data_IF_532480946922
#
_entry.id   IF_532480946922
#
_cell.length_a   1.000
_cell.length_b   1.000
_cell.length_c   1.000
_cell.angle_alpha   90.00
_cell.angle_beta   90.00
_cell.angle_gamma   90.00
#
_symmetry.space_group_name_H-M   'P 1'
#
loop_
_entity.id
_entity.type
_entity.pdbx_description
1 polymer ?
#
# COMPACT_ATOMS: atom_id res chain seq x y z
N UNK A 1 18.24 12.64 10.49
CA UNK A 1 18.96 11.53 10.46
C UNK A 1 18.69 10.05 9.98
N UNK A 2 19.46 9.82 9.42
CA UNK A 2 19.76 8.53 8.67
C UNK A 2 21.37 7.79 8.67
N UNK A 3 21.44 7.86 9.89
CA UNK A 3 22.83 6.59 9.78
C UNK A 3 22.13 5.45 9.13
N UNK A 4 23.23 4.99 7.95
CA UNK A 4 23.28 3.37 7.96
C UNK A 4 24.92 3.11 8.06
N UNK A 5 25.04 2.07 8.94
CA UNK A 5 26.52 1.36 9.53
C UNK A 5 27.23 0.67 8.04
N UNK A 6 28.18 1.00 7.64
CA UNK A 6 29.55 0.01 7.96
C UNK A 6 29.42 -1.49 7.36
N UNK A 7 29.86 -1.75 6.62
CA UNK A 7 30.45 -2.95 6.25
C UNK A 7 32.26 -2.95 5.53
N UNK A 8 32.95 -2.81 6.36
CA UNK A 8 34.23 -3.07 6.22
C UNK A 8 34.72 -4.27 5.60
N UNK A 9 35.66 -4.02 4.58
CA UNK A 9 36.72 -4.67 4.29
C UNK A 9 37.97 -4.03 4.33
N UNK A 10 38.70 -4.56 4.79
CA UNK A 10 40.35 -3.88 5.10
C UNK A 10 41.13 -5.36 5.02
N UNK A 11 41.77 -5.69 3.64
CA UNK A 11 42.95 -6.41 3.48
C UNK A 11 44.19 -5.84 2.29
N UNK A 12 45.11 -4.62 2.81
CA UNK A 12 46.42 -5.21 2.75
C UNK A 12 46.86 -5.90 1.44
N UNK A 13 48.21 -5.39 0.76
CA UNK A 13 48.97 -4.67 1.21
C UNK A 13 50.15 -4.63 -0.25
N UNK A 14 51.06 -3.60 -0.34
CA UNK A 14 52.37 -3.51 -0.52
C UNK A 14 53.08 -2.66 -2.08
N UNK A 15 53.60 -1.51 -2.24
CA UNK A 15 54.67 -1.47 -2.65
C UNK A 15 54.06 -0.63 -3.56
N UNK A 16 54.82 0.92 -3.80
CA UNK A 16 54.86 1.23 -4.66
C UNK A 16 54.98 3.34 -3.84
N UNK A 17 55.75 3.60 -3.61
CA UNK A 17 56.10 4.90 -2.76
C UNK A 17 56.70 5.86 -4.27
N UNK A 18 56.28 6.78 -4.97
CA UNK A 18 57.19 7.99 -5.44
C UNK A 18 56.26 8.72 -6.01
N UNK A 19 56.72 9.90 -4.97
CA UNK A 19 56.35 11.33 -5.36
C UNK A 19 56.49 12.10 -6.63
N UNK A 20 55.62 13.21 -6.99
CA UNK A 20 55.35 13.19 -8.54
C UNK A 20 56.50 14.69 -9.20
N UNK A 21 56.81 14.61 -10.20
CA UNK A 21 57.55 15.62 -10.79
C UNK A 21 58.66 16.57 -10.57
N UNK A 22 59.59 16.83 -10.88
CA UNK A 22 59.90 17.07 -13.18
C UNK A 22 61.33 17.63 -13.09
N UNK A 23 61.82 17.77 -14.73
CA UNK A 23 60.78 18.26 -15.60
C UNK A 23 61.51 17.62 -16.88
N UNK A 24 60.28 17.93 -17.81
CA UNK A 24 60.55 18.21 -19.70
C UNK A 24 62.66 17.40 -20.35
N UNK A 25 62.30 16.96 -20.98
CA UNK A 25 63.03 17.00 -22.36
C UNK A 25 62.20 16.03 -24.00
N UNK A 26 61.51 16.86 -24.39
CA UNK A 26 61.27 16.80 -26.30
C UNK A 26 61.17 15.29 -26.87
N UNK A 27 60.34 15.38 -27.31
CA UNK A 27 60.11 15.05 -28.60
C UNK A 27 58.59 14.56 -29.08
N UNK A 28 58.76 14.88 -30.74
CA UNK A 28 57.49 15.41 -31.44
C UNK A 28 56.54 14.20 -32.23
N UNK A 29 55.39 14.26 -32.03
CA UNK A 29 54.29 14.26 -33.15
C UNK A 29 54.24 12.96 -33.81
N UNK A 30 53.41 11.95 -34.17
CA UNK A 30 53.04 11.53 -34.76
C UNK A 30 51.42 10.61 -34.65
N UNK A 31 50.40 10.52 -35.10
CA UNK A 31 48.83 10.06 -35.00
C UNK A 31 48.96 8.81 -35.43
N UNK A 32 47.99 7.60 -35.40
CA UNK A 32 47.40 7.21 -36.11
C UNK A 32 45.39 7.40 -35.90
N UNK A 33 45.06 8.11 -36.60
CA UNK A 33 43.69 7.51 -36.93
C UNK A 33 42.72 6.25 -36.67
N UNK A 34 41.73 6.18 -35.66
CA UNK A 34 41.33 5.24 -35.27
C UNK A 34 40.00 5.50 -35.42
N UNK A 35 38.94 5.13 -36.68
CA UNK A 35 37.92 5.23 -37.22
C UNK A 35 36.68 4.89 -36.14
N UNK A 36 35.98 5.93 -36.07
CA UNK A 36 34.73 5.46 -34.33
C UNK A 36 34.21 3.82 -35.26
N UNK A 37 33.76 3.16 -34.37
CA UNK A 37 32.99 1.84 -34.57
C UNK A 37 31.32 2.73 -34.54
N UNK A 38 30.48 2.53 -35.14
CA UNK A 38 28.88 2.93 -35.46
C UNK A 38 28.26 1.65 -34.54
N UNK A 39 27.68 2.12 -33.59
CA UNK A 39 27.47 1.36 -32.34
C UNK A 39 25.95 1.05 -32.43
N UNK A 40 24.75 0.39 -33.55
CA UNK A 40 23.82 0.29 -34.09
C UNK A 40 23.11 -0.27 -32.72
N UNK A 41 22.14 1.05 -32.29
CA UNK A 41 21.41 0.20 -31.02
C UNK A 41 20.58 -0.61 -31.35
N UNK A 42 19.73 -1.75 -30.74
CA UNK A 42 19.43 -2.80 -30.84
C UNK A 42 17.50 -1.93 -30.31
N UNK A 43 16.64 -2.09 -31.43
CA UNK A 43 15.43 -1.61 -31.45
C UNK A 43 14.87 -2.85 -30.28
N UNK A 44 15.02 -2.24 -29.21
CA UNK A 44 13.81 -2.79 -27.89
C UNK A 44 12.33 -2.68 -27.79
N UNK A 45 11.71 -3.92 -28.60
CA UNK A 45 10.29 -3.17 -29.04
C UNK A 45 9.86 -3.35 -27.13
N UNK A 46 9.30 -2.83 -27.07
CA UNK A 46 8.60 -2.72 -25.29
C UNK A 46 7.33 -3.64 -25.61
N UNK A 47 6.91 -4.21 -24.63
CA UNK A 47 6.02 -4.84 -24.54
C UNK A 47 4.93 -4.03 -24.87
N UNK A 48 3.67 -4.15 -25.24
CA UNK A 48 2.71 -3.50 -24.77
C UNK A 48 1.87 -4.54 -24.15
N UNK A 49 1.90 -3.45 -22.91
CA UNK A 49 1.16 -3.54 -21.57
C UNK A 49 -0.23 -3.71 -22.15
N UNK A 50 -1.54 -4.65 -22.12
CA UNK A 50 -2.63 -4.97 -22.10
C UNK A 50 -2.52 -3.99 -21.21
N UNK A 51 -3.58 -2.57 -21.14
CA UNK A 51 -4.45 -1.96 -20.10
C UNK A 51 -5.33 -3.24 -19.45
N UNK A 52 -5.48 -3.38 -18.01
CA UNK A 52 -6.97 -4.07 -17.51
C UNK A 52 -8.09 -3.33 -18.37
N UNK A 53 -8.99 -4.01 -18.81
CA UNK A 53 -10.76 -3.23 -18.63
C UNK A 53 -11.56 -2.96 -17.35
N UNK A 54 -10.70 -1.85 -16.96
CA UNK A 54 -12.03 -1.36 -15.64
C UNK A 54 -13.09 -0.72 -16.48
N UNK A 55 -13.84 -1.77 -16.24
CA UNK A 55 -15.48 -1.60 -16.42
C UNK A 55 -15.45 -1.20 -15.26
N UNK A 56 -15.73 0.38 -15.24
CA UNK A 56 -16.89 1.33 -14.49
C UNK A 56 -17.70 0.59 -13.67
N UNK A 57 -18.24 0.60 -12.18
CA UNK A 57 -19.06 -0.04 -11.61
C UNK A 57 -20.62 1.28 -12.18
N UNK A 58 -20.96 0.38 -12.34
CA UNK A 58 -22.75 0.83 -12.68
C UNK A 58 -23.60 0.90 -11.92
N UNK A 59 -23.88 2.58 -11.70
CA UNK A 59 -24.02 3.33 -10.78
C UNK A 59 -25.62 2.89 -10.69
N UNK A 60 -26.35 2.13 -10.88
CA UNK A 60 -27.84 1.54 -11.08
C UNK A 60 -27.64 0.28 -10.60
N UNK A 61 -26.88 -0.47 -10.28
CA UNK A 61 -26.10 -1.50 -9.31
C UNK A 61 -26.76 -1.75 -8.28
N UNK A 62 -27.97 -2.26 -7.29
CA UNK A 62 -27.92 -2.81 -6.23
C UNK A 62 -26.65 -2.66 -4.82
N UNK A 63 -26.85 -1.80 -3.75
CA UNK A 63 -25.54 -1.89 -3.17
C UNK A 63 -25.26 -3.76 -2.49
N UNK A 64 -24.66 -3.83 -2.21
CA UNK A 64 -23.96 -5.54 -1.76
C UNK A 64 -24.58 -4.81 -0.29
N UNK A 65 -24.88 -6.38 0.31
CA UNK A 65 -25.64 -6.75 1.45
C UNK A 65 -24.50 -7.60 2.31
N UNK A 66 -24.76 -6.49 3.64
CA UNK A 66 -23.86 -6.68 4.85
C UNK A 66 -24.35 -7.92 5.47
N UNK A 67 -22.75 -8.36 5.71
CA UNK A 67 -22.88 -10.00 6.46
C UNK A 67 -22.72 -9.91 8.27
N UNK A 68 -23.12 -10.48 8.55
CA UNK A 68 -22.79 -10.50 10.26
C UNK A 68 -21.99 -11.82 10.44
N UNK A 69 -20.73 -11.74 9.96
CA UNK A 69 -19.30 -12.98 10.64
C UNK A 69 -20.11 -13.33 12.16
N UNK A 70 -19.67 -14.71 11.71
CA UNK A 70 -19.78 -15.25 13.37
C UNK A 70 -18.34 -15.46 13.47
N UNK A 71 -18.46 -16.37 14.74
CA UNK A 71 -17.12 -16.24 14.99
C UNK A 71 -15.74 -17.36 14.67
N UNK A 72 -14.97 -16.97 14.07
CA UNK A 72 -13.85 -17.56 13.40
C UNK A 72 -14.37 -17.54 11.94
N UNK A 73 -15.11 -16.80 11.48
CA UNK A 73 -15.33 -16.87 9.98
C UNK A 73 -14.47 -15.40 9.62
N UNK A 74 -14.05 -15.40 8.15
CA UNK A 74 -13.47 -14.34 7.25
C UNK A 74 -14.32 -13.95 6.31
N UNK A 75 -14.06 -12.51 6.69
CA UNK A 75 -14.83 -11.39 5.95
C UNK A 75 -13.90 -10.36 5.49
N UNK A 76 -14.27 -8.87 4.87
CA UNK A 76 -14.29 -7.79 4.48
C UNK A 76 -14.79 -7.08 5.19
N UNK A 77 -13.99 -6.05 5.65
CA UNK A 77 -14.31 -5.02 6.39
C UNK A 77 -14.08 -3.62 5.84
N UNK A 78 -15.34 -2.77 6.10
CA UNK A 78 -15.26 -1.49 5.18
C UNK A 78 -15.51 -0.51 6.42
N UNK A 79 -14.23 0.03 7.00
CA UNK A 79 -13.91 0.88 8.19
C UNK A 79 -14.20 2.01 7.79
N UNK A 80 -14.87 2.91 8.18
CA UNK A 80 -15.72 3.94 8.41
C UNK A 80 -15.11 5.22 8.80
N UNK A 81 -14.57 4.60 10.42
CA UNK A 81 -14.31 5.83 11.41
C UNK A 81 -13.75 4.67 12.46
N UNK A 82 -12.71 5.49 13.52
CA UNK A 82 -12.42 4.75 14.42
C UNK A 82 -11.88 6.02 15.35
N UNK A 83 -11.80 5.11 16.99
CA UNK A 83 -11.31 6.08 17.81
C UNK A 83 -11.37 5.41 19.07
N UNK A 84 -10.43 5.78 20.57
CA UNK A 84 -10.18 5.20 21.73
C UNK A 84 -11.85 5.01 22.67
N UNK A 85 -12.12 5.65 22.50
CA UNK A 85 -14.41 5.38 22.79
C UNK A 85 -14.84 5.96 21.57
N UNK A 86 -16.03 4.60 21.44
CA UNK A 86 -17.11 4.32 20.50
C UNK A 86 -18.02 5.39 20.94
N UNK A 87 -18.07 6.37 21.96
CA UNK A 87 -19.26 7.56 21.93
C UNK A 87 -18.11 8.65 21.02
N UNK A 88 -16.93 8.69 20.77
CA UNK A 88 -16.70 9.60 19.58
C UNK A 88 -17.55 9.90 18.65
N UNK A 89 -17.68 11.47 18.31
CA UNK A 89 -18.59 11.71 17.21
C UNK A 89 -18.20 11.30 15.88
N UNK A 90 -16.94 10.72 15.62
CA UNK A 90 -16.21 10.20 14.36
C UNK A 90 -16.85 8.84 13.86
N UNK A 91 -16.95 8.45 15.19
CA UNK A 91 -17.56 6.67 15.30
C UNK A 91 -19.36 6.80 15.06
N UNK A 92 -19.86 7.11 15.90
CA UNK A 92 -21.29 7.46 16.36
C UNK A 92 -22.12 8.65 14.78
N UNK A 93 -21.52 9.33 14.29
CA UNK A 93 -21.79 9.86 12.89
C UNK A 93 -21.41 8.69 12.04
N UNK A 94 -21.03 8.22 11.79
CA UNK A 94 -21.12 6.98 10.69
C UNK A 94 -21.70 5.96 10.98
N UNK A 95 -21.97 5.79 12.14
CA UNK A 95 -23.35 4.79 12.05
C UNK A 95 -24.38 5.42 12.04
N UNK A 96 -24.40 6.81 12.34
CA UNK A 96 -25.54 7.79 11.82
C UNK A 96 -26.16 7.63 10.67
N UNK A 97 -24.98 8.18 9.76
CA UNK A 97 -25.10 7.84 8.37
C UNK A 97 -25.37 7.01 7.63
N UNK A 98 -24.96 5.60 8.20
CA UNK A 98 -25.29 4.27 7.50
C UNK A 98 -26.62 4.34 8.02
N UNK A 99 -27.01 4.40 9.21
CA UNK A 99 -28.77 4.24 9.59
C UNK A 99 -29.28 5.14 8.70
N UNK A 100 -29.28 6.14 8.34
CA UNK A 100 -29.94 7.16 7.66
C UNK A 100 -29.98 6.80 6.01
N UNK A 101 -29.39 5.96 5.76
CA UNK A 101 -29.09 5.36 4.39
C UNK A 101 -29.82 4.00 4.42
N UNK A 102 -30.47 3.58 5.36
CA UNK A 102 -30.97 2.14 5.40
C UNK A 102 -30.08 1.21 5.35
N UNK A 103 -28.93 1.15 5.64
CA UNK A 103 -27.65 0.20 5.65
C UNK A 103 -27.81 -0.26 7.20
N UNK A 104 -28.18 -1.47 6.79
CA UNK A 104 -28.60 -2.78 8.13
C UNK A 104 -27.25 -3.36 8.08
N UNK A 105 -27.04 -4.01 9.66
CA UNK A 105 -25.34 -4.59 9.76
C UNK A 105 -24.18 -3.82 9.74
N UNK A 106 -24.28 -2.35 9.51
CA UNK A 106 -23.27 -2.10 10.36
C UNK A 106 -23.49 -1.36 11.84
N UNK A 107 -22.06 -1.68 12.49
CA UNK A 107 -21.71 -2.42 13.82
C UNK A 107 -20.38 -1.26 13.85
N UNK A 108 -20.25 -1.13 15.62
CA UNK A 108 -19.22 -0.41 16.44
C UNK A 108 -18.23 -1.81 16.99
N UNK A 109 -17.51 -1.70 17.10
CA UNK A 109 -16.56 -2.77 18.24
C UNK A 109 -15.10 -2.58 18.15
N UNK A 110 -14.17 -2.65 19.09
CA UNK A 110 -12.70 -2.91 18.98
C UNK A 110 -12.27 -3.54 17.88
N UNK A 111 -11.31 -2.76 17.45
CA UNK A 111 -10.86 -3.56 16.45
C UNK A 111 -9.83 -4.42 16.51
N UNK A 112 -9.42 -5.03 17.44
CA UNK A 112 -9.02 -6.32 17.75
C UNK A 112 -9.68 -7.78 17.76
N UNK A 113 -11.35 -7.16 17.64
CA UNK A 113 -12.15 -8.38 17.59
C UNK A 113 -12.22 -8.37 16.18
N UNK A 114 -11.39 -7.78 15.09
CA UNK A 114 -11.53 -8.26 13.60
C UNK A 114 -9.90 -8.64 13.48
N UNK A 115 -9.54 -10.14 13.52
CA UNK A 115 -8.27 -10.41 13.53
C UNK A 115 -7.72 -9.95 12.60
N UNK A 116 -6.21 -9.19 12.48
CA UNK A 116 -5.37 -8.19 10.88
C UNK A 116 -6.39 -7.00 10.80
N UNK A 117 -7.63 -6.77 11.02
CA UNK A 117 -7.91 -5.07 10.78
C UNK A 117 -7.15 -4.20 11.08
N UNK A 118 -6.99 -4.17 12.59
CA UNK A 118 -5.96 -3.49 13.21
C UNK A 118 -4.69 -3.03 12.45
N UNK A 119 -4.22 -3.93 12.02
CA UNK A 119 -2.55 -4.14 11.45
C UNK A 119 -2.65 -3.18 10.04
N UNK A 120 -3.78 -3.80 9.48
CA UNK A 120 -3.86 -3.33 8.01
C UNK A 120 -4.56 -2.18 8.19
N UNK A 121 -4.91 -1.36 8.77
CA UNK A 121 -5.61 0.02 8.93
C UNK A 121 -4.33 0.28 9.62
N UNK A 122 -3.40 0.05 10.27
CA UNK A 122 -2.20 1.11 11.13
C UNK A 122 -2.97 1.53 12.44
N UNK A 123 -3.67 0.94 12.68
CA UNK A 123 -4.20 1.41 14.35
C UNK A 123 -4.50 0.34 15.67
N UNK A 124 -4.51 1.17 16.73
CA UNK A 124 -4.88 0.58 17.69
C UNK A 124 -5.42 -0.64 17.69
N UNK A 125 -5.29 -1.78 17.77
CA UNK A 125 -6.38 -3.02 18.43
C UNK A 125 -7.76 -2.33 18.92
N UNK A 126 -7.48 -1.85 19.99
CA UNK A 126 -8.07 -0.96 20.96
C UNK A 126 -9.04 -0.05 20.93
N UNK A 127 -8.46 0.31 19.43
CA UNK A 127 -9.92 1.53 18.80
C UNK A 127 -10.79 1.17 18.75
N UNK A 128 -12.29 1.46 19.28
CA UNK A 128 -13.87 1.26 18.51
C UNK A 128 -13.80 1.66 17.46
N UNK A 129 -13.94 1.36 15.85
CA UNK A 129 -14.32 1.03 14.69
C UNK A 129 -15.88 1.11 14.52
N UNK A 130 -16.07 1.96 13.58
CA UNK A 130 -17.59 1.92 13.17
C UNK A 130 -16.86 0.87 11.83
N UNK A 131 -17.78 0.14 11.38
CA UNK A 131 -17.72 -0.68 10.09
C UNK A 131 -18.96 -1.27 9.76
N UNK A 132 -18.54 -2.23 8.52
CA UNK A 132 -19.64 -2.53 7.48
C UNK A 132 -19.15 -4.25 7.04
N UNK A 133 -18.90 -5.19 7.49
CA UNK A 133 -18.81 -6.59 6.73
C UNK A 133 -19.48 -7.20 5.85
N UNK A 134 -18.55 -7.74 4.74
CA UNK A 134 -18.95 -8.19 3.58
C UNK A 134 -18.36 -9.16 3.28
N UNK A 135 -19.02 -10.44 2.63
CA UNK A 135 -18.72 -11.93 2.30
C UNK A 135 -17.35 -11.88 1.12
N UNK A 136 -17.10 -11.00 0.38
CA UNK A 136 -16.27 -10.90 -0.34
C UNK A 136 -15.66 -9.09 -0.89
N UNK A 137 -14.15 -9.63 -1.21
CA UNK A 137 -13.78 -7.38 -1.40
C UNK A 137 -14.43 -7.07 -2.65
N UNK A 138 -14.76 -8.05 -3.21
CA UNK A 138 -15.46 -6.83 -4.49
C UNK A 138 -16.66 -6.40 -3.90
N UNK A 139 -17.48 -6.78 -3.23
CA UNK A 139 -18.56 -6.04 -2.24
C UNK A 139 -18.43 -5.02 -1.91
N UNK A 140 -17.32 -5.16 -0.34
CA UNK A 140 -16.82 -4.14 -0.31
C UNK A 140 -15.96 -2.86 -0.81
N UNK A 141 -15.39 -3.49 -1.74
CA UNK A 141 -15.32 -2.49 -3.71
C UNK A 141 -16.44 -1.38 -3.72
N UNK A 142 -17.35 -2.39 -3.71
CA UNK A 142 -18.62 -1.78 -4.38
C UNK A 142 -19.59 -0.90 -3.33
N UNK A 143 -19.25 -0.98 -2.51
CA UNK A 143 -19.66 -0.24 -1.06
C UNK A 143 -19.06 0.85 -0.90
N UNK A 144 -17.72 0.60 -0.83
CA UNK A 144 -16.81 2.07 -1.09
C UNK A 144 -16.73 2.81 -2.34
N UNK A 145 -17.28 2.45 -3.19
CA UNK A 145 -17.47 3.53 -4.52
C UNK A 145 -19.02 4.09 -4.34
N UNK A 146 -19.93 3.44 -3.88
CA UNK A 146 -21.29 3.86 -3.52
C UNK A 146 -21.55 4.82 -2.30
N UNK A 147 -20.09 4.52 -1.42
CA UNK A 147 -20.18 5.20 -0.27
C UNK A 147 -19.27 6.54 -0.67
N UNK A 148 -20.84 8.45 -0.25
CA UNK A 148 -20.29 9.44 -0.81
C UNK A 148 -18.69 10.07 0.22
N UNK A 149 -18.73 9.35 1.66
CA UNK A 149 -17.34 9.76 2.67
C UNK A 149 -16.06 9.10 2.45
N UNK A 150 -15.39 9.56 2.92
CA UNK A 150 -14.22 9.07 3.04
C UNK A 150 -13.57 7.74 3.96
N UNK A 151 -13.51 6.32 3.76
CA UNK A 151 -13.06 5.76 4.83
C UNK A 151 -11.78 5.76 5.01
N UNK A 152 -11.57 4.74 6.25
CA UNK A 152 -10.36 4.51 6.70
C UNK A 152 -9.69 3.25 5.85
N UNK A 153 -10.42 2.11 5.10
CA UNK A 153 -9.70 1.56 4.95
C UNK A 153 -10.60 0.19 4.77
N UNK A 154 -9.94 -0.59 3.46
CA UNK A 154 -10.75 -1.84 3.37
C UNK A 154 -9.75 -2.92 4.15
N UNK A 155 -10.18 -4.22 4.64
CA UNK A 155 -9.20 -4.86 5.31
C UNK A 155 -10.14 -6.29 5.44
N UNK A 156 -9.28 -7.62 4.83
CA UNK A 156 -10.02 -8.96 5.35
C UNK A 156 -9.39 -8.91 7.01
N UNK A 157 -10.34 -9.89 7.47
CA UNK A 157 -10.13 -10.27 9.29
C UNK A 157 -10.91 -11.40 9.22
N UNK A 158 -10.56 -11.75 10.25
CA UNK A 158 -10.98 -13.13 11.26
C UNK A 158 -11.82 -12.23 12.18
N UNK A 159 -13.23 -12.95 12.37
CA UNK A 159 -14.03 -12.28 13.47
C UNK A 159 -14.36 -12.98 15.06
N UNK A 160 -13.52 -12.55 15.95
CA UNK A 160 -13.22 -13.11 17.05
C UNK A 160 -14.63 -12.99 18.73
N UNK A 161 -14.97 -11.77 18.17
CA UNK A 161 -15.82 -11.38 19.56
C UNK A 161 -17.55 -11.62 18.91
N UNK A 162 -17.75 -12.29 18.03
CA UNK A 162 -19.19 -12.66 17.34
C UNK A 162 -18.96 -13.79 18.04
N UNK A 163 -20.95 -13.97 18.71
CA UNK A 163 -21.48 -15.77 18.71
C UNK A 163 -22.04 -16.02 18.07
#
# INVERSE_FOLDING_TARGET
MKTAPLAALVLCLACGSSDPSEPARAAVETAPEETAPEETAPEASAPEEAAPDETAPDPAAPLPTPVQPVHGATAWGVYLAAAPDGRDPAVTGALERLRARGIEGGGSGDLGCDDGAAQALGLPPSHIAASVAFGSREDADRFVAAWPEPVLGVAEFTAYCRD
#
